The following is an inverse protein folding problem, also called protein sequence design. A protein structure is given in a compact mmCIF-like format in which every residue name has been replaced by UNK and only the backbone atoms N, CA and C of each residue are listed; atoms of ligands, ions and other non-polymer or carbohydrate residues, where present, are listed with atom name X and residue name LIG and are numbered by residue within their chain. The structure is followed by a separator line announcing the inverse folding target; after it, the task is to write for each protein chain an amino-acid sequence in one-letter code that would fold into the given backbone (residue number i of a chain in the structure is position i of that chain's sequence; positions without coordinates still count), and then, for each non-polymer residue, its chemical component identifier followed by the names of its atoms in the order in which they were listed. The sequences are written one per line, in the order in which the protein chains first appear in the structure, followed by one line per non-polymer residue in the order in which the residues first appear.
data_IF_930236039740
#
_entry.id   IF_930236039740
#
_cell.length_a   1.000
_cell.length_b   1.000
_cell.length_c   1.000
_cell.angle_alpha   90.00
_cell.angle_beta   90.00
_cell.angle_gamma   90.00
#
_symmetry.space_group_name_H-M   'P 1'
#
loop_
_entity.id
_entity.type
_entity.pdbx_description
1 polymer ?
#
# COMPACT_ATOMS: atom_id res chain seq x y z
N UNK A 1 -10.30 3.16 25.78
CA UNK A 1 -10.13 2.63 24.15
C UNK A 1 -9.77 3.56 23.16
N UNK A 2 -8.64 2.83 22.77
CA UNK A 2 -7.64 3.99 21.93
C UNK A 2 -8.43 3.47 20.41
N UNK A 3 -8.58 4.87 19.36
CA UNK A 3 -9.45 4.83 18.20
C UNK A 3 -8.37 4.84 17.17
N UNK A 4 -8.69 3.50 15.72
CA UNK A 4 -7.29 3.63 14.80
C UNK A 4 -6.89 4.80 14.62
N UNK A 5 -8.00 5.80 14.86
CA UNK A 5 -7.02 7.22 14.22
C UNK A 5 -5.63 8.03 15.10
N UNK A 6 -5.92 6.95 16.37
CA UNK A 6 -4.55 7.65 17.08
C UNK A 6 -3.19 6.72 16.93
N UNK A 7 -3.40 5.79 15.79
CA UNK A 7 -2.23 5.27 15.38
C UNK A 7 -1.46 6.34 14.87
N UNK A 8 -1.99 7.30 14.26
CA UNK A 8 -1.08 8.68 13.68
C UNK A 8 -0.36 9.50 14.66
N UNK A 9 0.45 9.00 15.72
CA UNK A 9 1.71 9.61 16.93
C UNK A 9 2.20 10.65 16.14
N UNK A 10 3.04 11.55 17.05
CA UNK A 10 3.93 12.33 16.65
C UNK A 10 5.25 11.40 16.46
N UNK A 11 5.23 10.25 17.35
CA UNK A 11 6.09 9.47 17.12
C UNK A 11 6.65 8.68 15.86
N UNK A 12 5.59 8.61 15.54
CA UNK A 12 5.85 7.70 14.08
C UNK A 12 6.07 8.50 13.05
N UNK A 13 4.99 9.96 12.83
CA UNK A 13 5.89 11.02 12.01
C UNK A 13 7.11 11.50 12.38
N UNK A 14 7.58 11.55 13.59
CA UNK A 14 9.04 11.85 13.23
C UNK A 14 10.06 10.98 13.13
N UNK A 15 9.51 9.11 13.32
CA UNK A 15 10.00 7.94 12.69
C UNK A 15 10.08 8.09 11.13
N UNK A 16 9.17 8.54 10.66
CA UNK A 16 8.52 8.59 9.15
C UNK A 16 9.83 9.43 8.40
N UNK A 17 9.38 10.70 9.00
CA UNK A 17 10.38 11.81 8.74
C UNK A 17 12.01 11.55 8.73
N UNK A 18 12.43 10.71 9.69
CA UNK A 18 14.08 10.51 9.64
C UNK A 18 14.43 9.43 8.50
N UNK A 19 13.17 8.13 8.08
CA UNK A 19 13.47 7.34 6.95
C UNK A 19 13.33 7.83 5.89
N UNK A 20 12.57 9.11 5.33
CA UNK A 20 13.01 9.95 3.91
C UNK A 20 13.67 10.24 4.11
N UNK A 21 14.77 11.59 5.28
CA UNK A 21 15.61 12.13 5.36
C UNK A 21 17.01 11.22 4.70
N UNK A 22 16.82 9.96 5.34
CA UNK A 22 17.98 9.16 5.45
C UNK A 22 18.34 8.94 3.73
N UNK A 23 17.68 8.43 3.24
CA UNK A 23 17.19 8.41 1.68
C UNK A 23 17.51 9.51 0.83
N UNK A 24 16.76 10.78 1.47
CA UNK A 24 16.85 11.83 0.42
C UNK A 24 17.06 13.08 1.68
N UNK A 25 18.76 13.55 1.45
CA UNK A 25 18.73 14.49 2.46
C UNK A 25 18.09 16.02 2.37
N UNK A 26 17.42 16.33 1.12
CA UNK A 26 16.59 17.50 1.23
C UNK A 26 15.02 17.49 1.67
N UNK A 27 14.70 16.16 2.36
CA UNK A 27 13.54 16.10 2.96
C UNK A 27 13.40 17.07 4.19
N UNK A 28 13.04 17.71 3.84
CA UNK A 28 12.80 18.80 5.51
C UNK A 28 12.08 18.38 6.31
N UNK A 29 12.80 17.44 7.32
CA UNK A 29 11.81 16.35 8.76
C UNK A 29 11.00 17.69 9.56
N UNK A 30 11.49 18.56 9.99
CA UNK A 30 10.33 19.62 10.38
C UNK A 30 9.16 20.53 10.02
N UNK A 31 9.12 20.74 8.76
CA UNK A 31 8.54 21.33 8.01
C UNK A 31 7.19 20.37 7.33
N UNK A 32 7.67 18.78 7.32
CA UNK A 32 6.91 17.61 7.14
C UNK A 32 6.37 17.45 8.59
N UNK A 33 6.61 16.94 9.39
CA UNK A 33 6.07 17.11 10.79
C UNK A 33 4.83 18.41 11.19
N UNK A 34 5.57 19.38 11.11
CA UNK A 34 4.57 20.82 11.24
C UNK A 34 3.65 20.91 9.93
N UNK A 35 3.21 20.34 9.11
CA UNK A 35 2.81 20.47 7.67
C UNK A 35 1.43 19.29 7.41
N UNK A 36 1.77 17.87 8.83
CA UNK A 36 1.25 16.94 8.92
C UNK A 36 0.31 17.44 10.27
N UNK A 37 0.94 18.12 11.35
CA UNK A 37 -0.16 18.23 12.34
C UNK A 37 -0.74 19.85 12.17
N UNK A 38 -0.48 20.49 10.99
CA UNK A 38 -1.23 21.71 10.93
C UNK A 38 -2.96 21.80 10.51
N UNK A 39 -3.84 22.68 11.16
CA UNK A 39 -5.19 22.69 11.04
C UNK A 39 -5.87 21.61 12.18
N UNK A 40 -6.65 21.00 11.39
CA UNK A 40 -7.86 20.09 11.92
C UNK A 40 -7.41 18.64 11.84
N UNK A 41 -6.11 18.70 11.89
CA UNK A 41 -5.69 17.04 12.12
C UNK A 41 -6.31 15.99 13.00
N UNK A 42 -6.36 17.03 13.77
CA UNK A 42 -7.02 16.12 15.22
C UNK A 42 -8.44 15.87 15.44
N UNK A 43 -9.05 16.39 14.65
CA UNK A 43 -10.55 16.33 14.03
C UNK A 43 -10.65 15.03 13.20
N UNK A 44 -9.84 14.98 12.24
CA UNK A 44 -9.42 14.00 11.00
C UNK A 44 -10.07 12.43 11.96
N UNK A 45 -11.32 11.47 11.26
CA UNK A 45 -10.99 10.15 11.28
C UNK A 45 -10.09 9.61 10.35
N UNK A 46 -9.75 8.35 10.85
CA UNK A 46 -8.32 7.21 9.98
C UNK A 46 -8.01 7.38 8.77
N UNK A 47 -9.02 7.40 7.80
CA UNK A 47 -8.85 7.16 6.65
C UNK A 47 -8.72 8.99 6.13
N UNK A 48 -9.07 9.58 6.77
CA UNK A 48 -9.11 11.27 6.73
C UNK A 48 -7.64 11.81 6.81
N UNK A 49 -6.81 11.22 7.68
CA UNK A 49 -5.61 11.48 8.26
C UNK A 49 -4.94 10.56 7.44
N UNK A 50 -4.85 9.38 6.61
CA UNK A 50 -4.37 8.68 5.29
C UNK A 50 -4.17 9.60 4.78
N UNK A 51 -4.83 9.82 3.33
CA UNK A 51 -5.41 11.05 2.34
C UNK A 51 -4.29 12.32 2.73
N UNK A 52 -4.77 12.84 4.46
CA UNK A 52 -4.11 13.84 4.43
C UNK A 52 -2.51 13.74 4.45
N UNK A 53 -2.11 13.05 5.18
CA UNK A 53 -0.56 12.62 5.17
C UNK A 53 0.26 12.09 3.84
N UNK A 54 -0.93 11.31 2.93
CA UNK A 54 -0.26 11.07 2.23
C UNK A 54 0.17 12.57 1.20
N UNK A 55 -0.99 13.34 1.35
CA UNK A 55 -0.95 14.83 0.18
C UNK A 55 0.27 15.64 0.48
N UNK A 56 0.27 15.44 2.31
CA UNK A 56 1.21 16.54 3.26
C UNK A 56 2.93 15.59 2.56
N UNK A 57 2.91 14.38 2.34
CA UNK A 57 4.05 13.30 2.17
C UNK A 57 4.40 13.73 0.85
N UNK A 58 3.54 14.10 -0.42
CA UNK A 58 3.64 14.67 -1.54
C UNK A 58 4.09 15.93 -2.02
N UNK A 59 4.07 16.73 -0.62
CA UNK A 59 4.62 18.17 -0.97
C UNK A 59 5.98 18.17 -0.63
N UNK A 60 6.97 17.28 -0.28
CA UNK A 60 8.25 16.80 0.38
C UNK A 60 9.02 15.96 -1.08
N UNK A 61 8.44 15.18 -1.58
CA UNK A 61 8.71 14.32 -2.90
C UNK A 61 8.78 14.67 -3.93
N UNK A 62 9.48 14.03 -4.78
CA UNK A 62 10.16 14.36 -6.36
C UNK A 62 8.95 14.70 -6.84
N UNK A 63 8.59 16.06 -7.91
CA UNK A 63 8.00 16.20 -8.79
C UNK A 63 6.83 14.87 -10.20
N UNK A 64 8.29 14.14 -9.94
CA UNK A 64 7.91 13.10 -10.95
C UNK A 64 7.70 11.57 -10.43
N UNK A 65 6.20 11.02 -10.40
CA UNK A 65 5.90 10.09 -9.84
C UNK A 65 7.09 8.66 -9.73
N UNK A 66 7.86 8.96 -11.05
CA UNK A 66 9.07 7.31 -11.17
C UNK A 66 10.19 7.68 -10.14
N UNK A 67 10.24 9.21 -9.65
CA UNK A 67 11.86 9.49 -8.50
C UNK A 67 10.97 9.08 -7.38
N UNK A 68 9.61 9.72 -6.85
CA UNK A 68 9.08 9.55 -6.03
C UNK A 68 9.12 7.98 -5.62
N UNK A 69 7.90 7.44 -6.17
CA UNK A 69 8.25 5.74 -5.92
C UNK A 69 9.29 5.38 -5.89
N UNK A 70 10.55 5.67 -6.49
CA UNK A 70 12.54 5.02 -6.25
C UNK A 70 12.43 5.38 -4.40
N UNK A 71 11.99 6.77 -4.60
CA UNK A 71 12.34 7.01 -3.21
C UNK A 71 11.31 6.21 -2.03
N UNK A 72 10.33 6.21 -2.19
CA UNK A 72 9.29 5.72 -1.32
C UNK A 72 9.95 4.22 -1.05
N UNK A 73 10.23 3.06 -2.41
CA UNK A 73 10.68 1.91 -2.22
C UNK A 73 11.64 1.77 -1.71
N UNK A 74 12.74 2.67 -2.04
CA UNK A 74 14.50 2.32 -0.80
C UNK A 74 13.90 2.93 0.73
N UNK A 75 13.39 3.86 1.33
CA UNK A 75 12.23 3.56 2.35
C UNK A 75 12.23 2.66 2.69
N UNK A 76 11.08 1.52 1.93
CA UNK A 76 10.35 -0.02 2.77
C UNK A 76 11.56 -0.58 2.48
N UNK A 77 12.33 -0.68 1.41
CA UNK A 77 13.76 -1.59 1.49
C UNK A 77 14.37 -1.30 2.99
N UNK A 78 14.77 -0.52 3.65
CA UNK A 78 15.42 -0.56 4.26
C UNK A 78 14.55 -0.42 5.80
N UNK A 79 12.96 -0.29 5.83
CA UNK A 79 12.60 -0.97 6.65
C UNK A 79 12.53 -2.11 7.11
N UNK A 80 12.45 -3.02 5.66
CA UNK A 80 12.42 -4.70 5.39
C UNK A 80 13.38 -4.67 5.65
N UNK A 81 14.94 -4.59 5.19
CA UNK A 81 16.41 -4.62 5.93
C UNK A 81 16.67 -4.74 7.49
N UNK A 82 16.14 -3.61 7.94
CA UNK A 82 16.23 -3.60 9.53
C UNK A 82 15.02 -3.82 10.41
N UNK A 83 14.21 -4.91 9.68
CA UNK A 83 13.57 -5.51 10.35
C UNK A 83 12.14 -4.42 11.11
N UNK A 84 11.72 -4.06 10.85
CA UNK A 84 11.14 -2.84 11.63
C UNK A 84 9.43 -3.24 11.47
N UNK A 85 9.36 -3.38 12.60
CA UNK A 85 7.72 -3.28 12.39
C UNK A 85 6.73 -2.90 11.72
N UNK A 86 6.20 -3.07 10.83
CA UNK A 86 4.86 -2.61 9.88
C UNK A 86 3.60 -2.39 11.03
N UNK A 87 2.48 -1.68 10.52
CA UNK A 87 1.47 -1.49 11.15
C UNK A 87 0.93 -0.77 9.65
N UNK A 88 -0.77 -0.40 10.57
CA UNK A 88 -1.91 0.14 9.91
C UNK A 88 -1.41 1.18 9.82
N UNK A 89 -0.46 2.06 10.43
CA UNK A 89 -0.13 3.76 10.19
C UNK A 89 0.01 3.96 8.98
N UNK A 90 1.05 2.52 8.01
CA UNK A 90 2.07 2.61 7.09
C UNK A 90 1.44 2.71 5.77
N UNK A 91 -0.27 2.71 5.93
CA UNK A 91 -1.32 2.83 4.72
C UNK A 91 -0.75 3.78 3.98
N UNK A 92 -0.30 4.98 4.10
CA UNK A 92 -0.07 6.21 3.77
C UNK A 92 1.01 5.63 2.24
N UNK A 93 1.51 4.31 2.89
CA UNK A 93 2.68 4.19 1.28
C UNK A 93 2.38 3.62 0.07
N UNK A 94 1.14 2.65 0.05
CA UNK A 94 0.60 2.27 -0.68
C UNK A 94 -0.89 3.24 -1.38
N UNK A 95 -1.29 4.12 -0.16
CA UNK A 95 -2.38 4.83 -0.67
C UNK A 95 -1.46 6.58 -1.42
N UNK A 96 -0.33 6.37 -1.35
CA UNK A 96 1.04 7.23 -2.33
C UNK A 96 0.96 6.78 -3.58
N UNK A 97 1.44 5.21 -3.45
CA UNK A 97 0.59 4.47 -5.17
C UNK A 97 -0.21 4.81 -5.77
N UNK A 98 -1.03 4.54 -4.71
CA UNK A 98 -2.63 4.68 -5.55
C UNK A 98 -2.91 5.65 -6.00
N UNK A 99 -2.87 7.46 -5.33
CA UNK A 99 -3.17 8.53 -5.49
C UNK A 99 -2.26 9.45 -7.00
N UNK A 100 -1.31 9.13 -6.38
CA UNK A 100 -0.41 9.68 -7.96
C UNK A 100 0.39 8.93 -8.78
N UNK A 101 0.11 7.42 -8.86
CA UNK A 101 0.98 6.57 -9.50
C UNK A 101 -0.11 5.77 -10.70
N UNK A 102 -1.39 6.73 -10.63
CA UNK A 102 -2.82 5.72 -11.12
C UNK A 102 -2.23 5.93 -13.27
N UNK A 103 -1.50 6.99 -13.20
CA UNK A 103 -1.20 7.11 -15.01
C UNK A 103 0.46 6.29 -15.60
N UNK A 104 0.98 6.06 -14.29
CA UNK A 104 2.25 5.24 -14.81
C UNK A 104 1.97 3.53 -14.09
N UNK A 105 1.77 2.80 -15.03
CA UNK A 105 1.18 1.44 -14.19
C UNK A 105 2.74 0.80 -14.18
N UNK A 106 3.58 1.09 -14.92
CA UNK A 106 4.67 0.28 -14.28
C UNK A 106 5.72 0.49 -13.56
N UNK A 107 5.83 1.81 -13.31
CA UNK A 107 6.54 2.25 -12.02
C UNK A 107 5.58 1.80 -10.59
N UNK A 108 4.15 1.82 -10.48
CA UNK A 108 3.08 1.59 -9.37
C UNK A 108 3.07 0.03 -9.18
N UNK A 109 2.87 -0.94 -10.35
CA UNK A 109 3.28 -2.43 -9.70
C UNK A 109 4.33 -2.82 -9.45
N UNK A 110 5.76 -2.03 -9.96
CA UNK A 110 6.90 -2.59 -9.38
C UNK A 110 6.66 -1.86 -7.98
N UNK A 111 6.49 -1.42 -7.48
CA UNK A 111 6.43 -0.36 -5.92
C UNK A 111 5.24 -1.18 -5.16
N UNK A 112 4.59 -1.25 -5.70
CA UNK A 112 3.18 -2.89 -4.90
C UNK A 112 3.84 -3.68 -4.55
N UNK A 113 4.91 -4.62 -5.55
CA UNK A 113 5.23 -5.93 -5.16
C UNK A 113 6.81 -5.82 -4.30
N UNK A 114 7.00 -4.91 -3.68
CA UNK A 114 8.14 -3.76 -2.72
C UNK A 114 7.28 -3.40 -1.83
N UNK A 115 6.51 -2.33 -2.01
CA UNK A 115 5.54 -1.92 -0.46
C UNK A 115 4.55 -3.05 0.17
N UNK A 116 3.94 -4.24 -0.51
CA UNK A 116 3.43 -5.10 0.03
C UNK A 116 3.96 -6.06 0.81
N UNK A 117 5.39 -6.28 0.62
CA UNK A 117 6.39 -6.94 2.10
C UNK A 117 6.45 -6.34 3.25
N UNK A 118 6.22 -4.97 3.52
CA UNK A 118 6.08 -4.31 4.15
C UNK A 118 4.64 -3.84 5.03
N UNK A 119 3.92 -3.35 3.71
CA UNK A 119 2.45 -3.72 4.64
C UNK A 119 1.74 -3.48 3.24
N UNK A 120 0.47 -4.45 3.31
CA UNK A 120 -0.12 -4.57 2.44
C UNK A 120 -0.76 -3.75 1.43
N UNK A 121 -0.91 -3.55 0.36
CA UNK A 121 -0.97 -2.68 -0.65
C UNK A 121 -2.83 -3.18 -1.12
N UNK A 122 -3.56 -3.69 -0.79
CA UNK A 122 -5.23 -4.64 -0.90
C UNK A 122 -5.98 -3.39 -0.90
N UNK A 123 -5.94 -2.29 -0.36
CA UNK A 123 -6.43 -1.32 -0.80
C UNK A 123 -6.43 -0.55 -2.45
N UNK A 124 -4.95 -0.19 -2.76
CA UNK A 124 -4.16 0.44 -3.52
C UNK A 124 -4.46 -0.25 -4.57
N UNK A 125 -4.31 -1.15 -4.93
CA UNK A 125 -4.31 -2.06 -6.02
C UNK A 125 -5.75 -1.68 -6.69
N UNK A 126 -6.84 -1.78 -6.38
CA UNK A 126 -8.37 -1.63 -6.50
C UNK A 126 -8.75 -1.00 -7.79
N UNK A 127 -8.02 0.65 -7.48
CA UNK A 127 -7.96 1.16 -8.61
C UNK A 127 -7.59 0.67 -10.00
N UNK A 128 -6.40 0.12 -9.71
CA UNK A 128 -5.42 -0.55 -11.22
C UNK A 128 -5.91 -1.43 -11.28
N UNK A 129 -6.87 -2.69 -10.90
CA UNK A 129 -7.49 -3.63 -11.30
C UNK A 129 -9.10 -3.12 -12.33
N UNK A 130 -9.44 -1.91 -11.98
CA UNK A 130 -10.54 -0.77 -12.37
C UNK A 130 -10.21 -0.55 -13.31
N UNK A 131 -8.79 0.45 -13.49
CA UNK A 131 -8.26 0.90 -14.50
C UNK A 131 -7.80 0.41 -15.92
N UNK A 132 -7.12 -0.79 -15.34
CA UNK A 132 -6.34 -1.29 -16.55
C UNK A 132 -6.58 -2.93 -16.66
N UNK A 133 -7.78 -3.30 -15.63
CA UNK A 133 -8.28 -4.39 -16.30
C UNK A 133 -7.52 -6.10 -16.54
N UNK A 134 -7.64 -6.33 -17.25
CA UNK A 134 -7.16 -7.36 -17.84
C UNK A 134 -5.37 -7.81 -17.52
N UNK A 135 -4.98 -6.29 -17.85
CA UNK A 135 -3.33 -6.12 -17.89
C UNK A 135 -2.85 -6.31 -16.58
N UNK A 136 -3.76 -5.56 -15.35
CA UNK A 136 -3.39 -5.75 -13.64
C UNK A 136 -3.72 -7.37 -13.34
N UNK A 137 -5.14 -7.79 -13.76
CA UNK A 137 -5.16 -9.12 -13.56
C UNK A 137 -3.74 -10.09 -14.43
N UNK A 138 -3.23 -10.33 -14.68
CA UNK A 138 -2.12 -10.57 -15.16
C UNK A 138 -0.75 -10.32 -14.14
N UNK A 139 -0.91 -9.31 -13.70
CA UNK A 139 0.18 -8.81 -13.13
C UNK A 139 -0.06 -9.66 -11.40
N UNK A 140 -1.76 -9.78 -11.31
CA UNK A 140 -1.89 -10.40 -10.18
C UNK A 140 -1.95 -11.84 -10.01
N UNK A 141 -1.88 -12.60 -11.26
CA UNK A 141 -1.66 -13.77 -11.35
C UNK A 141 -0.31 -13.89 -11.41
N UNK A 142 0.97 -13.40 -12.03
CA UNK A 142 2.39 -13.47 -11.77
C UNK A 142 2.53 -13.30 -10.02
N UNK A 143 1.92 -12.39 -9.32
CA UNK A 143 2.27 -12.37 -7.89
C UNK A 143 1.83 -13.40 -7.03
N UNK A 144 0.80 -14.39 -7.76
CA UNK A 144 0.64 -15.63 -6.77
C UNK A 144 1.06 -16.87 -6.95
N UNK A 145 2.33 -16.38 -7.72
CA UNK A 145 3.37 -17.66 -7.93
C UNK A 145 5.12 -17.01 -7.25
N UNK A 146 4.50 -15.62 -6.93
CA UNK A 146 5.67 -15.09 -5.91
C UNK A 146 6.65 -16.15 -5.16
N UNK A 147 7.74 -15.75 -4.93
CA UNK A 147 8.52 -16.38 -3.79
C UNK A 147 7.75 -15.73 -1.83
N UNK A 148 7.50 -14.59 -2.36
CA UNK A 148 7.14 -13.83 -1.22
C UNK A 148 5.99 -14.43 -0.74
N UNK A 149 5.46 -14.27 0.56
CA UNK A 149 4.14 -14.72 0.99
C UNK A 149 3.36 -13.45 0.84
N UNK A 150 3.64 -12.10 1.57
CA UNK A 150 2.96 -11.02 1.54
C UNK A 150 2.58 -10.73 -0.27
N UNK A 151 3.22 -11.07 -1.10
CA UNK A 151 3.03 -10.21 -2.69
C UNK A 151 1.89 -11.68 -3.36
N UNK A 152 2.09 -13.01 -2.71
CA UNK A 152 1.36 -13.75 -2.67
C UNK A 152 -0.26 -13.86 -2.14
N UNK A 153 -0.19 -12.88 -0.94
CA UNK A 153 -1.36 -12.30 0.19
C UNK A 153 -1.95 -11.15 -0.78
N UNK A 154 -1.01 -9.99 -1.33
CA UNK A 154 -1.90 -9.01 -2.22
C UNK A 154 -3.00 -9.44 -3.60
N UNK A 155 -1.84 -10.41 -4.40
CA UNK A 155 -2.57 -11.33 -5.28
C UNK A 155 -4.04 -12.11 -5.23
N UNK A 156 -4.42 -12.59 -3.74
CA UNK A 156 -5.48 -13.18 -3.61
C UNK A 156 -6.45 -11.84 -3.18
N UNK A 157 -5.93 -11.32 -1.91
CA UNK A 157 -6.64 -10.26 -1.00
C UNK A 157 -6.95 -9.13 -1.61
N UNK A 158 -5.83 -8.82 -2.48
CA UNK A 158 -6.63 -7.58 -3.31
C UNK A 158 -7.34 -7.88 -4.33
N UNK A 159 -7.55 -8.42 -5.17
CA UNK A 159 -8.35 -9.30 -6.37
C UNK A 159 -9.45 -9.52 -5.73
N UNK A 160 -10.23 -9.71 -4.56
CA UNK A 160 -11.61 -10.13 -4.08
C UNK A 160 -12.40 -9.16 -4.50
N UNK A 161 -13.37 -9.67 -5.00
CA UNK A 161 -14.63 -9.01 -5.38
C UNK A 161 -14.96 -8.06 -4.61
N UNK A 162 -15.14 -8.19 -3.26
CA UNK A 162 -15.81 -7.69 -2.31
C UNK A 162 -14.38 -7.63 -1.36
N UNK A 163 -14.25 -6.52 -0.30
CA UNK A 163 -13.09 -6.51 0.45
C UNK A 163 -13.45 -5.90 1.43
N UNK A 164 -13.17 -6.09 2.78
CA UNK A 164 -13.98 -4.91 3.78
C UNK A 164 -13.32 -3.52 3.73
N UNK A 165 -13.68 -2.69 4.13
CA UNK A 165 -13.56 -1.15 3.95
C UNK A 165 -12.53 -0.76 2.61
N UNK A 166 -12.69 -1.83 1.52
CA UNK A 166 -11.89 -0.93 -0.05
C UNK A 166 -13.52 -0.94 -0.78
N UNK A 167 -13.14 -0.41 -1.86
CA UNK A 167 -13.97 -0.42 -2.79
C UNK A 167 -14.42 -1.69 -3.40
N UNK A 168 -15.77 -1.73 -4.05
CA UNK A 168 -15.85 -3.11 -4.62
C UNK A 168 -15.44 -3.53 -6.10
N UNK A 169 -14.79 -4.34 -6.73
CA UNK A 169 -14.49 -4.41 -8.21
C UNK A 169 -15.76 -4.84 -8.94
N UNK A 170 -16.74 -4.19 -9.58
CA UNK A 170 -17.47 -4.23 -9.90
C UNK A 170 -17.75 -5.91 -11.27
N UNK A 171 -16.40 -5.68 -11.76
CA UNK A 171 -16.37 -6.87 -12.74
C UNK A 171 -16.04 -8.42 -12.45
N UNK A 172 -15.50 -8.19 -11.46
CA UNK A 172 -15.19 -9.34 -10.88
C UNK A 172 -16.74 -9.70 -9.78
N UNK A 173 -17.27 -8.92 -9.56
CA UNK A 173 -18.27 -9.13 -8.32
C UNK A 173 -19.43 -10.27 -10.02
N UNK A 174 -19.24 -9.51 -10.89
CA UNK A 174 -20.03 -10.14 -12.03
C UNK A 174 -19.86 -11.57 -12.86
N UNK A 175 -18.12 -11.35 -13.05
CA UNK A 175 -17.57 -12.76 -13.11
C UNK A 175 -16.34 -12.98 -12.56
N UNK A 176 -16.22 -13.89 -11.71
CA UNK A 176 -15.26 -14.20 -10.64
C UNK A 176 -13.93 -14.80 -11.64
N UNK A 177 -14.84 -15.34 -12.93
CA UNK A 177 -13.67 -16.51 -13.95
C UNK A 177 -12.17 -16.03 -13.94
N UNK A 178 -11.94 -14.47 -13.59
CA UNK A 178 -10.42 -14.21 -14.15
C UNK A 178 -9.16 -14.42 -13.30
N UNK A 179 -9.68 -14.56 -12.11
CA UNK A 179 -9.27 -15.04 -10.47
C UNK A 179 -9.00 -16.02 -10.14
N UNK A 180 -9.85 -16.79 -10.85
CA UNK A 180 -9.88 -18.31 -10.11
C UNK A 180 -8.04 -19.04 -10.23
N UNK A 181 -7.45 -18.90 -11.05
CA UNK A 181 -5.71 -19.01 -11.47
C UNK A 181 -5.12 -18.84 -10.00
N UNK A 182 -5.46 -17.65 -9.85
CA UNK A 182 -5.13 -16.91 -8.56
C UNK A 182 -5.49 -17.64 -7.44
N UNK A 183 -6.35 -17.99 -6.91
CA UNK A 183 -7.17 -18.27 -5.92
C UNK A 183 -6.26 -20.02 -5.91
N UNK A 184 -6.77 -21.03 -7.15
CA UNK A 184 -6.04 -22.42 -6.82
C UNK A 184 -4.35 -21.94 -6.90
N UNK A 185 -3.90 -21.34 -6.62
CA UNK A 185 -2.30 -21.31 -6.72
C UNK A 185 -2.28 -20.52 -4.83
N UNK A 186 -2.91 -20.09 -4.64
CA UNK A 186 -2.82 -19.79 -3.17
C UNK A 186 -3.03 -20.97 -2.46
N UNK A 187 -4.13 -21.85 -2.91
CA UNK A 187 -4.80 -22.94 -1.92
C UNK A 187 -3.11 -24.19 -2.41
N UNK A 188 -3.04 -24.87 -3.44
CA UNK A 188 -1.84 -25.26 -4.04
C UNK A 188 -0.46 -25.18 -2.97
N UNK A 189 -0.40 -24.00 -2.77
CA UNK A 189 1.14 -23.46 -1.43
C UNK A 189 0.50 -23.45 -0.13
N UNK A 190 -0.79 -23.77 0.26
CA UNK A 190 -1.08 -23.94 1.58
C UNK A 190 -1.66 -24.81 1.74
N UNK A 191 -1.27 -26.46 1.72
CA UNK A 191 -2.38 -27.50 2.00
C UNK A 191 -3.10 -27.93 3.45
N UNK A 192 -3.38 -26.62 3.98
CA UNK A 192 -4.51 -26.92 5.24
C UNK A 192 -5.16 -25.91 5.30
N UNK A 193 -6.67 -25.36 4.95
CA UNK A 193 -7.78 -24.38 5.60
C UNK A 193 -8.69 -25.89 5.29
N UNK A 194 -8.78 -26.73 5.12
CA UNK A 194 -10.22 -27.79 4.96
C UNK A 194 -10.32 -29.21 6.27
N UNK A 195 -9.45 -28.86 6.56
CA UNK A 195 -9.38 -30.28 7.74
C UNK A 195 -9.93 -29.37 9.39
N UNK A 196 -10.59 -28.97 9.54
CA UNK A 196 -11.02 -29.14 10.80
C UNK A 196 -13.09 -28.61 10.72
N UNK A 197 -13.60 -30.03 10.62
CA UNK A 197 -15.27 -30.10 10.87
C UNK A 197 -15.00 -31.21 11.89
#
# INVERSE_FOLDING_TARGET
MALIKDIYTREFYQFIADQFHRVDNNFNREQFIKRVFAGSFHEMEWKQRTKHSTAVLHEFMPNSFPEAAALLRQVVEHLLKTKHPGGLEYVIFPDYIETYGIEDFETAVQSFEIVTRFISCEFAVRPFIINYGSRMIAEMERWSKSPHAQVRRLASEGSRPRLPWAMAIPSLKNDPTPILSILQNSIMIHPRASEEV
#
